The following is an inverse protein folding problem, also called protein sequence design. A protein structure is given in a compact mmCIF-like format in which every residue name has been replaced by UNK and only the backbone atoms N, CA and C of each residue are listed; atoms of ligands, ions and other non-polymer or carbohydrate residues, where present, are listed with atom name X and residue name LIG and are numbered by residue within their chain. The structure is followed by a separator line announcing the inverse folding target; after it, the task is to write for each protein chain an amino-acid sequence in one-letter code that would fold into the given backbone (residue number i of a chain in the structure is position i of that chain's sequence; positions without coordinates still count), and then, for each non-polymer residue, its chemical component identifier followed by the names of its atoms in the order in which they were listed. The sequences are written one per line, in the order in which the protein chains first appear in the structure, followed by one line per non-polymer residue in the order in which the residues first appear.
data_IF_235150429500
#
_entry.id   IF_235150429500
#
_cell.length_a   1.000
_cell.length_b   1.000
_cell.length_c   1.000
_cell.angle_alpha   90.00
_cell.angle_beta   90.00
_cell.angle_gamma   90.00
#
_symmetry.space_group_name_H-M   'P 1'
#
loop_
_entity.id
_entity.type
_entity.pdbx_description
1 polymer ?
#
# COMPACT_ATOMS: atom_id res chain seq x y z
N UNK A 1 -10.80 12.27 11.41
CA UNK A 1 -11.31 12.15 10.00
C UNK A 1 -10.06 12.44 8.91
N UNK A 2 -9.70 11.32 8.05
CA UNK A 2 -9.47 11.64 6.75
C UNK A 2 -8.24 10.12 6.33
N UNK A 3 -8.52 8.95 6.55
CA UNK A 3 -8.16 7.85 6.03
C UNK A 3 -8.88 7.13 4.78
N UNK A 4 -10.02 7.45 4.57
CA UNK A 4 -10.92 7.17 3.53
C UNK A 4 -10.40 7.67 2.08
N UNK A 5 -9.21 8.01 1.88
CA UNK A 5 -8.94 8.56 0.55
C UNK A 5 -7.43 7.98 0.16
N UNK A 6 -7.11 6.59 1.06
CA UNK A 6 -6.46 5.70 0.97
C UNK A 6 -6.31 4.58 0.82
N UNK A 7 -6.14 3.45 0.23
CA UNK A 7 -6.30 2.24 -0.79
C UNK A 7 -5.03 1.59 0.44
N UNK A 8 -5.11 0.47 0.99
CA UNK A 8 -3.84 -0.02 1.70
C UNK A 8 -3.65 -1.67 1.45
N UNK A 9 -2.86 -2.32 0.53
CA UNK A 9 -2.54 -3.56 0.31
C UNK A 9 -1.49 -3.68 1.25
N UNK A 10 -1.54 -5.04 1.97
CA UNK A 10 -0.63 -5.61 2.83
C UNK A 10 -0.41 -7.31 2.49
N UNK A 11 0.04 -7.47 2.14
CA UNK A 11 0.41 -9.33 1.60
C UNK A 11 0.78 -9.92 2.47
N UNK A 12 0.28 -10.69 3.07
CA UNK A 12 1.58 -11.57 4.19
C UNK A 12 2.79 -12.17 3.55
N UNK A 13 3.44 -12.49 3.96
CA UNK A 13 4.39 -13.17 3.52
C UNK A 13 4.36 -15.01 3.83
N UNK A 14 4.69 -15.87 2.99
CA UNK A 14 4.34 -17.07 3.11
C UNK A 14 5.49 -17.88 3.66
N UNK A 15 6.61 -17.31 3.84
CA UNK A 15 7.81 -17.64 4.74
C UNK A 15 7.87 -17.48 6.14
N UNK A 16 7.39 -18.76 7.19
CA UNK A 16 7.46 -18.55 8.03
C UNK A 16 8.27 -17.48 9.22
N UNK A 17 9.82 -17.80 8.93
CA UNK A 17 10.25 -16.98 9.32
C UNK A 17 10.56 -15.45 9.68
N UNK A 18 9.63 -15.00 8.13
CA UNK A 18 9.47 -13.20 7.89
C UNK A 18 8.25 -13.19 8.40
N UNK A 19 7.58 -13.92 8.75
CA UNK A 19 5.63 -13.98 9.72
C UNK A 19 6.15 -12.55 10.19
N UNK A 20 6.82 -12.36 11.47
CA UNK A 20 6.43 -11.08 12.64
C UNK A 20 7.61 -10.29 11.97
N UNK A 21 8.59 -9.95 11.11
CA UNK A 21 8.95 -9.18 10.89
C UNK A 21 7.68 -7.94 10.15
N UNK A 22 8.35 -6.30 10.85
CA UNK A 22 6.96 -5.56 10.46
C UNK A 22 6.41 -5.08 9.21
N UNK A 23 5.20 -5.64 9.19
CA UNK A 23 4.60 -5.30 7.40
C UNK A 23 3.84 -4.15 7.08
N UNK A 24 3.56 -3.62 8.77
CA UNK A 24 2.48 -2.32 8.69
C UNK A 24 3.09 -1.45 8.02
N UNK A 25 2.27 -0.38 7.20
CA UNK A 25 2.69 0.36 6.60
C UNK A 25 2.74 1.15 7.50
N UNK A 26 2.32 1.99 8.87
CA UNK A 26 2.39 2.49 9.85
C UNK A 26 3.86 2.80 10.78
N UNK A 27 4.19 1.39 10.49
CA UNK A 27 5.82 1.05 11.28
C UNK A 27 6.91 1.10 9.93
N UNK A 28 6.26 0.88 8.57
CA UNK A 28 7.24 1.01 7.53
C UNK A 28 7.37 2.94 7.42
N UNK A 29 6.41 3.24 7.71
CA UNK A 29 6.52 4.72 7.37
C UNK A 29 7.10 5.65 8.62
N UNK A 30 6.93 4.90 10.01
CA UNK A 30 7.28 5.67 11.07
C UNK A 30 8.64 5.08 11.52
N UNK A 31 9.64 5.55 10.09
CA UNK A 31 11.15 5.58 10.05
C UNK A 31 11.37 6.85 9.54
N UNK A 32 12.81 7.62 9.76
CA UNK A 32 12.91 8.97 10.16
C UNK A 32 13.24 9.37 8.59
N UNK A 33 13.42 8.51 7.52
CA UNK A 33 13.14 8.80 5.71
C UNK A 33 11.68 9.18 4.91
N UNK A 34 10.65 7.94 6.14
CA UNK A 34 9.13 8.17 5.39
C UNK A 34 8.27 8.59 6.45
N UNK A 35 8.58 9.30 7.56
CA UNK A 35 7.91 9.86 8.94
C UNK A 35 7.11 11.03 8.41
N UNK A 36 7.76 11.73 7.26
CA UNK A 36 7.09 13.06 7.07
C UNK A 36 5.86 12.50 6.17
N UNK A 37 5.88 11.68 5.66
CA UNK A 37 4.77 10.98 4.71
C UNK A 37 3.00 10.59 5.50
N UNK A 38 3.49 9.99 6.81
CA UNK A 38 2.31 10.24 7.82
C UNK A 38 1.18 11.33 7.56
N UNK A 39 1.61 12.06 7.44
CA UNK A 39 0.42 13.27 7.75
C UNK A 39 -0.46 13.28 6.28
N UNK A 40 0.64 13.91 5.26
CA UNK A 40 -0.20 13.80 4.23
C UNK A 40 -1.31 13.06 3.89
N UNK A 41 -0.62 11.54 3.76
CA UNK A 41 -1.54 10.37 3.72
C UNK A 41 -2.70 10.59 4.12
N UNK A 42 -2.90 10.86 5.97
CA UNK A 42 -3.65 11.35 6.98
C UNK A 42 -4.74 12.60 6.26
N UNK A 43 -4.00 13.39 5.29
CA UNK A 43 -5.11 14.63 5.30
C UNK A 43 -5.61 14.36 3.87
N UNK A 44 -5.52 13.55 3.06
CA UNK A 44 -5.78 13.72 1.34
C UNK A 44 -7.52 14.12 1.29
N UNK A 45 -7.65 15.07 0.91
CA UNK A 45 -8.71 16.12 0.23
C UNK A 45 -9.54 15.12 -1.16
N UNK A 46 -8.69 15.66 -2.04
CA UNK A 46 -9.55 15.11 -3.59
C UNK A 46 -7.97 14.20 -4.21
N UNK A 47 -7.31 13.54 -3.77
CA UNK A 47 -6.44 12.59 -4.35
C UNK A 47 -6.92 11.21 -3.65
N UNK A 48 -7.03 10.18 -4.30
CA UNK A 48 -7.41 9.09 -3.96
C UNK A 48 -5.78 8.16 -4.36
N UNK A 49 -5.18 8.14 -3.23
CA UNK A 49 -3.88 6.98 -3.10
C UNK A 49 -4.10 5.35 -3.18
N UNK A 50 -3.09 4.93 -3.51
CA UNK A 50 -3.15 3.12 -3.06
C UNK A 50 -1.37 3.05 -2.61
N UNK A 51 -1.38 2.03 -1.76
CA UNK A 51 -0.32 2.05 -0.95
C UNK A 51 -0.48 0.46 -0.86
N UNK A 52 1.10 0.18 -1.50
CA UNK A 52 1.24 -1.35 -1.75
C UNK A 52 2.52 -1.98 -0.23
N UNK A 53 2.51 -2.13 0.83
CA UNK A 53 3.15 -2.62 2.04
C UNK A 53 4.05 -4.00 2.27
N UNK A 54 4.70 -4.13 2.06
CA UNK A 54 5.45 -5.67 2.23
C UNK A 54 6.63 -5.94 3.26
N UNK A 55 7.05 -6.83 3.47
CA UNK A 55 8.47 -6.67 4.58
C UNK A 55 9.35 -5.95 4.31
N UNK A 56 9.71 -5.64 2.69
CA UNK A 56 10.86 -4.78 2.68
C UNK A 56 10.52 -3.79 1.63
N UNK A 57 9.40 -3.73 1.19
CA UNK A 57 8.96 -2.50 0.26
C UNK A 57 8.03 -1.69 0.36
N UNK A 58 7.86 -0.48 0.09
CA UNK A 58 6.88 0.20 0.07
C UNK A 58 7.02 1.03 -1.31
N UNK A 59 5.51 1.12 -1.82
CA UNK A 59 5.43 1.21 -3.46
C UNK A 59 3.67 1.90 -2.78
N UNK A 60 3.69 3.15 -3.43
CA UNK A 60 3.02 4.64 -3.97
C UNK A 60 2.11 4.77 -5.06
N UNK A 61 1.14 4.85 -5.01
CA UNK A 61 0.63 5.32 -6.36
C UNK A 61 -0.64 6.52 -6.18
N UNK A 62 -1.42 6.84 -7.44
CA UNK A 62 -2.65 7.38 -7.34
C UNK A 62 -3.30 6.48 -8.42
N UNK A 63 -4.68 6.72 -7.97
CA UNK A 63 -5.88 5.68 -8.50
C UNK A 63 -6.24 7.18 -10.33
N UNK A 64 -6.10 7.86 -10.10
CA UNK A 64 -6.16 9.04 -11.19
C UNK A 64 -5.13 8.75 -11.74
N UNK A 65 -3.77 8.65 -11.30
CA UNK A 65 -2.90 7.94 -12.85
C UNK A 65 -3.12 7.00 -13.97
N UNK A 66 -4.55 5.94 -13.32
CA UNK A 66 -4.74 4.81 -13.58
C UNK A 66 -6.38 5.10 -14.64
N UNK A 67 -6.31 6.12 -14.68
CA UNK A 67 -7.38 6.78 -15.06
C UNK A 67 -8.77 6.72 -14.40
N UNK A 68 -8.70 6.61 -13.11
CA UNK A 68 -9.80 5.72 -11.81
C UNK A 68 -10.30 7.26 -11.22
N UNK A 69 -10.95 7.73 -12.06
CA UNK A 69 -11.94 8.41 -10.81
C UNK A 69 -13.27 8.40 -10.25
N UNK A 70 -13.73 7.97 -10.82
CA UNK A 70 -15.12 7.39 -9.90
C UNK A 70 -14.89 6.16 -9.40
N UNK A 71 -15.56 6.24 -7.68
CA UNK A 71 -15.25 5.47 -6.70
C UNK A 71 -15.57 3.88 -7.02
N UNK A 72 -16.46 3.42 -8.06
CA UNK A 72 -16.65 2.18 -8.79
C UNK A 72 -15.62 1.63 -9.52
N UNK A 73 -14.60 2.36 -10.59
CA UNK A 73 -13.72 2.32 -10.66
C UNK A 73 -12.69 1.83 -10.08
N UNK A 74 -12.22 2.78 -9.01
CA UNK A 74 -11.11 2.22 -8.09
C UNK A 74 -11.63 1.41 -7.22
N UNK A 75 -12.87 0.84 -6.69
CA UNK A 75 -13.05 -0.75 -6.15
C UNK A 75 -12.76 -1.63 -6.93
N UNK A 76 -13.01 -1.54 -8.42
CA UNK A 76 -12.37 -2.48 -9.52
C UNK A 76 -11.30 -2.75 -9.72
N UNK A 77 -10.17 -1.51 -9.28
CA UNK A 77 -9.21 -1.47 -9.68
C UNK A 77 -8.65 -2.17 -8.51
N UNK A 78 -9.25 -2.17 -6.97
CA UNK A 78 -8.37 -3.17 -6.02
C UNK A 78 -8.08 -4.28 -5.93
N UNK A 79 -8.88 -5.09 -6.60
CA UNK A 79 -8.42 -6.13 -6.69
C UNK A 79 -7.22 -6.77 -7.89
N UNK A 80 -6.64 -5.81 -8.48
CA UNK A 80 -6.17 -5.69 -9.32
C UNK A 80 -4.35 -5.23 -8.21
N UNK A 81 -4.72 -4.34 -7.34
CA UNK A 81 -3.69 -3.56 -6.68
C UNK A 81 -3.34 -4.85 -5.85
N UNK A 82 -4.22 -5.74 -4.88
CA UNK A 82 -4.29 -7.12 -4.33
C UNK A 82 -3.33 -7.91 -5.31
N UNK A 83 -3.67 -8.03 -6.87
CA UNK A 83 -2.93 -9.13 -7.15
C UNK A 83 -1.75 -8.39 -7.52
N UNK A 84 -1.34 -7.36 -7.62
CA UNK A 84 0.13 -7.07 -8.21
C UNK A 84 0.89 -7.02 -6.52
N UNK A 85 0.48 -6.46 -4.89
CA UNK A 85 0.83 -6.82 -4.10
C UNK A 85 1.04 -8.48 -3.66
N UNK A 86 0.55 -9.69 -4.36
CA UNK A 86 1.02 -10.71 -4.21
C UNK A 86 1.75 -11.14 -4.78
N UNK A 87 2.04 -11.16 -6.00
CA UNK A 87 2.87 -10.92 -6.91
C UNK A 87 4.31 -10.53 -6.70
N UNK A 88 4.51 -9.26 -5.91
CA UNK A 88 5.58 -9.06 -5.13
C UNK A 88 5.83 -8.92 -4.35
N UNK A 89 4.99 -9.78 -3.56
CA UNK A 89 5.51 -10.83 -2.12
C UNK A 89 6.06 -12.07 -2.29
N UNK A 90 5.54 -12.67 -3.76
CA UNK A 90 5.57 -13.87 -3.95
C UNK A 90 7.38 -13.72 -4.60
N UNK A 91 7.69 -12.56 -5.07
CA UNK A 91 8.83 -12.30 -5.88
C UNK A 91 10.19 -12.22 -4.56
N UNK A 92 9.72 -11.54 -3.54
CA UNK A 92 10.33 -11.12 -2.05
C UNK A 92 10.68 -12.37 -1.37
N UNK A 93 9.85 -13.32 -1.38
CA UNK A 93 10.05 -14.58 -0.88
C UNK A 93 10.57 -15.90 -1.91
N UNK A 94 11.26 -15.60 -2.84
CA UNK A 94 11.68 -16.41 -3.64
C UNK A 94 12.97 -16.28 -3.65
N UNK A 95 13.82 -14.98 -3.89
CA UNK A 95 14.81 -14.17 -3.28
C UNK A 95 15.49 -13.64 -2.42
#
# INVERSE_FOLDING_TARGET
HSAKNVYVSEPKTTNTELKDKRHRVFDGLDNGVHGRMILPLLTLKDAHMFLISTYNTMAYSSFEKYGKHTEEARNEFKTKIDEVAHAQQTYLDFW
#
